data_IF_133082419802
#
_entry.id   IF_133082419802
#
_cell.length_a   1.000
_cell.length_b   1.000
_cell.length_c   1.000
_cell.angle_alpha   90.00
_cell.angle_beta   90.00
_cell.angle_gamma   90.00
#
_symmetry.space_group_name_H-M   'P 1'
#
loop_
_entity.id
_entity.type
_entity.pdbx_description
1 polymer ?
#
# COMPACT_ATOMS: atom_id res chain seq x y z
N UNK A 1 -16.47 -3.21 4.41
CA UNK A 1 -15.17 -3.38 3.59
C UNK A 1 -14.11 -3.34 4.82
N UNK A 2 -12.98 -3.97 4.53
CA UNK A 2 -11.66 -3.72 5.20
C UNK A 2 -10.58 -3.52 4.44
N UNK A 3 -9.63 -2.35 4.91
CA UNK A 3 -8.40 -2.01 3.71
C UNK A 3 -7.14 -1.47 4.60
N UNK A 4 -5.91 -1.56 4.57
CA UNK A 4 -4.72 -0.55 5.10
C UNK A 4 -4.94 0.86 5.05
N UNK A 5 -4.44 1.34 6.02
CA UNK A 5 -5.14 2.97 6.27
C UNK A 5 -4.46 3.65 4.84
N UNK A 6 -3.48 3.20 4.16
CA UNK A 6 -3.51 4.25 2.73
C UNK A 6 -4.27 4.11 1.55
N UNK A 7 -5.24 2.41 1.79
CA UNK A 7 -5.78 2.52 0.58
C UNK A 7 -6.99 2.92 1.04
N UNK A 8 -7.61 3.04 1.86
CA UNK A 8 -8.91 3.68 2.91
C UNK A 8 -8.26 5.35 2.47
N UNK A 9 -7.54 5.71 2.53
CA UNK A 9 -7.40 6.79 2.86
C UNK A 9 -7.38 7.51 0.89
N UNK A 10 -6.37 7.02 0.30
CA UNK A 10 -6.56 7.71 -1.03
C UNK A 10 -7.01 6.75 -1.81
N UNK A 11 -7.74 5.37 -1.88
CA UNK A 11 -8.57 4.88 -3.07
C UNK A 11 -10.21 4.79 -2.66
N UNK A 12 -10.38 4.36 -1.44
CA UNK A 12 -11.16 3.86 -1.27
C UNK A 12 -12.23 5.09 -1.11
N UNK A 13 -11.83 6.66 -0.95
CA UNK A 13 -13.35 7.55 -1.14
C UNK A 13 -13.73 7.94 -2.51
N UNK A 14 -13.06 7.84 -3.37
CA UNK A 14 -12.68 8.08 -4.61
C UNK A 14 -13.64 6.77 -5.27
N UNK A 15 -13.30 5.44 -5.12
CA UNK A 15 -13.70 4.39 -5.74
C UNK A 15 -14.87 3.94 -4.87
N UNK A 16 -15.40 4.42 -3.40
CA UNK A 16 -16.83 4.52 -3.42
C UNK A 16 -17.95 5.23 -3.92
N UNK A 17 -17.44 6.88 -3.63
CA UNK A 17 -17.75 7.52 -4.54
C UNK A 17 -18.32 7.35 -5.86
N UNK A 18 -17.57 7.21 -6.50
CA UNK A 18 -18.22 6.67 -8.04
C UNK A 18 -19.09 5.79 -8.09
N UNK A 19 -19.26 4.37 -7.03
CA UNK A 19 -20.23 3.18 -7.19
C UNK A 19 -21.50 4.24 -6.63
N UNK A 20 -21.36 4.71 -5.69
CA UNK A 20 -22.93 5.13 -5.00
C UNK A 20 -23.28 6.58 -6.15
N UNK A 21 -22.26 7.10 -7.02
CA UNK A 21 -23.24 7.58 -8.28
C UNK A 21 -24.04 6.98 -9.02
N UNK A 22 -23.25 5.12 -9.14
CA UNK A 22 -24.31 4.85 -9.90
C UNK A 22 -25.33 3.85 -8.85
N UNK A 23 -25.14 3.91 -7.79
CA UNK A 23 -25.73 2.52 -6.90
C UNK A 23 -26.26 3.67 -5.49
N UNK A 24 -26.97 5.40 -5.44
CA UNK A 24 -27.21 5.82 -3.88
C UNK A 24 -27.79 5.46 -2.99
N UNK A 25 -28.75 4.16 -3.38
CA UNK A 25 -28.61 3.45 -2.15
C UNK A 25 -27.74 2.97 -1.39
N UNK A 26 -26.63 2.15 -1.62
CA UNK A 26 -25.69 1.52 -1.36
C UNK A 26 -24.97 2.22 0.12
N UNK A 27 -24.79 1.63 1.18
CA UNK A 27 -23.77 1.91 2.20
C UNK A 27 -23.59 1.29 2.40
N UNK A 28 -22.22 2.36 2.73
CA UNK A 28 -20.76 1.16 3.06
C UNK A 28 -20.43 1.26 4.44
N UNK A 29 -19.60 -0.17 5.26
CA UNK A 29 -18.90 0.12 6.12
C UNK A 29 -17.62 -0.11 6.34
N UNK A 30 -16.71 0.61 6.32
CA UNK A 30 -15.06 0.62 5.92
C UNK A 30 -14.13 0.87 7.07
N UNK A 31 -13.66 -0.52 7.61
CA UNK A 31 -12.52 -0.81 8.57
C UNK A 31 -10.99 -0.76 8.11
N UNK A 32 -10.60 -0.04 8.97
CA UNK A 32 -9.13 0.50 8.60
C UNK A 32 -8.73 -0.97 9.37
N UNK A 33 -7.84 -1.75 8.93
CA UNK A 33 -6.86 -2.80 9.61
C UNK A 33 -5.77 -3.06 8.31
N UNK A 34 -4.76 -3.57 9.06
CA UNK A 34 -3.64 -3.77 8.53
C UNK A 34 -3.95 -5.27 7.31
N UNK A 35 -3.06 -5.58 6.39
CA UNK A 35 -3.28 -6.86 5.97
C UNK A 35 -3.80 -8.09 6.37
N UNK A 36 -3.03 -8.83 7.85
CA UNK A 36 -3.15 -9.53 8.16
C UNK A 36 -4.52 -9.67 9.37
N UNK A 37 -4.94 -8.48 9.41
CA UNK A 37 -6.32 -8.54 10.08
C UNK A 37 -7.15 -8.59 9.26
N UNK A 38 -7.06 -7.72 7.52
CA UNK A 38 -8.17 -7.88 6.73
C UNK A 38 -8.55 -9.29 6.67
N UNK A 39 -7.54 -9.81 5.95
CA UNK A 39 -7.06 -11.53 5.66
C UNK A 39 -8.02 -12.39 7.00
N UNK A 40 -8.14 -11.79 8.45
CA UNK A 40 -8.85 -12.93 9.42
C UNK A 40 -10.33 -12.29 9.27
N UNK A 41 -10.39 -10.92 9.02
CA UNK A 41 -11.71 -10.77 9.07
C UNK A 41 -12.52 -10.99 7.63
N UNK A 42 -12.33 -11.17 6.49
CA UNK A 42 -12.17 -11.90 5.57
C UNK A 42 -12.50 -13.39 5.45
N UNK A 43 -11.70 -14.41 6.47
CA UNK A 43 -12.01 -15.22 6.44
C UNK A 43 -13.17 -15.61 7.55
N UNK A 44 -13.50 -15.16 8.57
CA UNK A 44 -15.02 -15.30 9.60
C UNK A 44 -15.70 -14.70 8.83
N UNK A 45 -16.22 -14.07 7.80
CA UNK A 45 -17.17 -13.40 7.00
C UNK A 45 -17.55 -11.88 7.54
N UNK A 46 -16.54 -11.46 8.07
CA UNK A 46 -16.83 -10.38 9.02
C UNK A 46 -16.79 -9.28 8.05
N UNK A 47 -16.12 -8.84 6.87
CA UNK A 47 -16.39 -8.23 6.05
C UNK A 47 -16.81 -9.07 4.25
N UNK A 48 -17.34 -8.29 3.11
CA UNK A 48 -17.78 -8.43 2.12
C UNK A 48 -16.16 -7.81 1.41
N UNK A 49 -15.87 -7.84 1.00
CA UNK A 49 -14.78 -7.51 0.31
C UNK A 49 -13.50 -6.71 1.49
N UNK A 50 -12.21 -7.74 1.06
CA UNK A 50 -10.64 -6.99 1.76
C UNK A 50 -10.02 -6.64 0.78
N UNK A 51 -8.86 -5.73 1.57
CA UNK A 51 -8.11 -4.89 0.02
C UNK A 51 -6.52 -5.17 1.02
N UNK A 52 -6.04 -5.87 0.55
CA UNK A 52 -4.59 -6.19 1.41
C UNK A 52 -3.68 -6.26 0.47
N UNK A 53 -1.91 -5.77 1.24
CA UNK A 53 -1.31 -5.19 0.40
C UNK A 53 0.05 -6.02 0.39
N UNK A 54 0.70 -6.76 -0.55
CA UNK A 54 1.70 -7.38 -0.63
C UNK A 54 1.18 -8.94 -1.30
N UNK A 55 2.23 -9.69 -1.57
CA UNK A 55 2.15 -11.47 -1.44
C UNK A 55 1.68 -11.84 0.28
N UNK A 56 0.72 -12.22 0.24
CA UNK A 56 0.32 -13.47 1.10
C UNK A 56 -0.49 -14.61 1.04
N UNK A 57 -0.41 -15.47 1.68
CA UNK A 57 -1.28 -16.84 1.91
C UNK A 57 -2.43 -16.94 1.71
N UNK A 58 -3.36 -16.71 0.96
CA UNK A 58 -4.62 -17.09 1.13
C UNK A 58 -5.12 -18.07 0.17
N UNK A 59 -5.77 -18.78 0.71
CA UNK A 59 -6.29 -20.24 0.15
C UNK A 59 -7.54 -20.42 0.69
N UNK A 60 -8.76 -19.53 0.94
CA UNK A 60 -9.62 -19.91 1.50
C UNK A 60 -10.69 -19.66 0.55
N UNK A 61 -10.53 -18.42 -0.54
CA UNK A 61 -11.52 -17.84 -1.51
C UNK A 61 -10.64 -17.86 -2.75
N UNK A 62 -11.43 -16.32 -3.42
CA UNK A 62 -10.76 -15.45 -5.04
C UNK A 62 -10.17 -14.28 -4.37
N UNK A 63 -9.11 -13.87 -5.43
CA UNK A 63 -8.26 -13.15 -5.12
C UNK A 63 -7.84 -12.11 -6.93
N UNK A 64 -7.92 -10.84 -6.58
CA UNK A 64 -8.04 -10.65 -8.19
C UNK A 64 -6.71 -9.07 -7.40
N UNK A 65 -5.79 -9.19 -8.81
CA UNK A 65 -4.86 -8.37 -8.20
C UNK A 65 -5.03 -7.08 -9.09
N UNK A 66 -4.93 -5.60 -8.20
CA UNK A 66 -5.72 -4.64 -8.62
C UNK A 66 -4.68 -3.40 -9.09
N UNK A 67 -3.64 -3.64 -8.76
CA UNK A 67 -2.25 -2.86 -8.92
C UNK A 67 -0.91 -3.28 -8.44
N UNK A 68 0.43 -2.67 -8.58
CA UNK A 68 1.00 -3.08 -8.76
C UNK A 68 1.15 -2.35 -8.14
N UNK A 69 3.03 -1.04 -7.28
CA UNK A 69 3.44 0.18 -6.99
C UNK A 69 4.54 0.28 -6.63
N UNK A 70 5.57 0.49 -6.75
CA UNK A 70 6.96 0.91 -6.67
C UNK A 70 7.22 1.30 -5.43
N UNK A 71 8.30 0.67 -5.08
CA UNK A 71 8.94 1.19 -3.49
C UNK A 71 10.21 2.26 -3.64
N UNK A 72 10.19 3.32 -3.23
CA UNK A 72 11.18 4.37 -3.40
C UNK A 72 11.54 5.01 -1.97
N UNK A 73 13.09 4.95 -2.04
CA UNK A 73 14.19 5.71 -0.98
C UNK A 73 13.27 7.23 -1.27
N UNK A 74 13.05 8.28 -0.26
CA UNK A 74 12.66 9.34 -0.95
C UNK A 74 13.46 10.16 0.57
N UNK A 75 13.85 11.69 0.20
CA UNK A 75 14.46 12.48 0.91
C UNK A 75 14.36 13.65 0.38
N UNK A 76 14.55 15.19 1.50
CA UNK A 76 14.11 16.74 1.49
C UNK A 76 15.25 17.07 0.19
N UNK A 77 16.06 16.63 0.04
CA UNK A 77 17.44 16.51 -0.41
C UNK A 77 18.48 16.05 -1.52
N UNK A 78 18.83 15.95 -2.28
CA UNK A 78 19.61 15.17 -3.61
C UNK A 78 20.49 14.09 -3.17
N UNK A 79 20.05 12.76 -3.07
CA UNK A 79 21.20 11.76 -2.57
C UNK A 79 21.12 10.55 -3.89
N UNK A 80 22.06 9.72 -3.41
CA UNK A 80 22.43 8.33 -4.20
C UNK A 80 22.10 7.23 -3.33
N UNK A 81 21.65 6.06 -4.39
CA UNK A 81 21.01 5.27 -3.31
C UNK A 81 22.03 4.69 -2.84
N UNK A 82 23.50 4.67 -3.18
CA UNK A 82 24.90 4.09 -2.27
C UNK A 82 24.96 5.11 -0.95
N UNK A 83 24.58 5.93 -0.78
CA UNK A 83 24.56 7.25 0.52
C UNK A 83 23.32 6.43 1.11
N UNK A 84 22.37 5.87 1.29
CA UNK A 84 21.35 5.13 2.06
C UNK A 84 22.43 4.35 3.83
N UNK A 85 23.17 3.23 3.63
CA UNK A 85 23.87 3.28 5.06
C UNK A 85 24.36 4.23 5.57
N UNK A 86 24.58 5.81 4.83
CA UNK A 86 25.29 6.64 5.74
C UNK A 86 24.47 7.48 6.16
N UNK A 87 22.78 7.46 5.88
CA UNK A 87 21.74 8.14 5.75
C UNK A 87 21.14 7.77 7.28
N UNK A 88 20.59 9.02 7.40
CA UNK A 88 19.47 8.63 8.76
C UNK A 88 17.95 8.20 8.32
N UNK A 89 17.24 7.25 8.61
CA UNK A 89 16.21 6.59 8.04
C UNK A 89 15.25 7.05 9.27
N UNK A 90 13.88 7.50 8.58
CA UNK A 90 12.98 7.46 9.40
C UNK A 90 12.07 6.39 9.25
N UNK A 91 11.83 5.52 10.03
CA UNK A 91 10.90 4.04 10.10
C UNK A 91 9.59 4.18 10.66
N UNK A 92 9.16 3.71 10.07
CA UNK A 92 7.46 3.35 10.35
C UNK A 92 6.89 2.27 10.87
N UNK A 93 5.27 2.15 11.02
CA UNK A 93 5.62 0.73 11.67
C UNK A 93 4.31 0.71 10.49
N UNK A 94 4.44 -0.93 10.69
CA UNK A 94 4.37 -1.79 9.26
C UNK A 94 3.89 -3.28 9.22
N UNK A 95 3.35 -3.86 8.43
CA UNK A 95 3.07 -5.43 8.66
C UNK A 95 4.28 -6.16 8.37
N UNK A 96 4.42 -7.16 8.94
CA UNK A 96 5.22 -8.10 8.80
C UNK A 96 6.03 -8.15 7.47
N UNK A 97 4.81 -8.56 6.63
CA UNK A 97 5.35 -9.01 5.65
C UNK A 97 6.01 -7.82 4.81
N UNK A 98 5.96 -6.61 4.92
CA UNK A 98 6.18 -5.59 4.31
C UNK A 98 7.88 -5.28 4.86
N UNK A 99 7.45 -5.30 6.33
CA UNK A 99 8.62 -5.53 6.99
C UNK A 99 9.87 -6.54 6.36
N UNK A 100 9.23 -7.63 6.22
CA UNK A 100 10.43 -8.80 5.75
C UNK A 100 10.76 -8.68 3.94
N UNK A 101 10.08 -8.18 3.31
CA UNK A 101 10.37 -7.66 1.98
C UNK A 101 11.41 -6.42 2.12
N UNK A 102 11.08 -5.02 2.76
CA UNK A 102 12.75 -4.06 2.71
C UNK A 102 13.56 -4.63 3.83
N UNK A 103 13.46 -5.57 4.62
CA UNK A 103 14.82 -6.25 5.13
C UNK A 103 15.54 -6.60 4.39
N UNK A 104 14.98 -7.70 3.50
CA UNK A 104 14.98 -8.59 2.55
C UNK A 104 15.90 -7.84 1.23
N UNK A 105 15.29 -7.15 0.99
CA UNK A 105 15.96 -5.60 -0.13
C UNK A 105 17.29 -5.57 0.62
N UNK A 106 16.69 -4.78 1.72
CA UNK A 106 18.41 -4.05 2.42
C UNK A 106 19.76 -4.74 2.31
N UNK A 107 19.43 -6.23 2.90
CA UNK A 107 20.42 -6.72 3.20
C UNK A 107 21.18 -7.73 1.72
N UNK A 108 20.07 -8.17 0.27
CA UNK A 108 20.66 -7.98 -0.61
C UNK A 108 21.22 -6.70 -1.25
N UNK A 109 21.21 -5.66 -0.63
CA UNK A 109 21.79 -4.47 -1.56
C UNK A 109 22.66 -4.06 -0.80
N UNK A 110 23.02 -3.67 1.09
CA UNK A 110 23.46 -3.24 1.52
C UNK A 110 24.57 -4.29 2.70
N UNK A 111 25.67 -4.02 3.04
CA UNK A 111 26.39 -5.01 4.29
C UNK A 111 26.06 -4.24 5.34
N UNK A 112 25.99 -3.06 5.48
CA UNK A 112 25.36 -2.20 6.90
C UNK A 112 24.09 -2.29 7.16
N UNK A 113 23.96 -2.47 8.17
CA UNK A 113 22.56 -2.00 8.84
C UNK A 113 21.94 -0.79 8.76
N UNK A 114 20.87 -0.46 8.47
CA UNK A 114 20.33 1.28 8.24
C UNK A 114 20.29 1.76 9.54
N UNK A 115 20.62 3.52 9.58
CA UNK A 115 20.85 4.19 10.62
C UNK A 115 19.35 4.58 11.06
N UNK A 116 18.62 3.88 11.80
CA UNK A 116 17.52 4.37 12.35
C UNK A 116 17.51 5.38 13.26
N UNK A 117 16.80 6.50 12.83
CA UNK A 117 16.95 7.99 14.00
C UNK A 117 15.56 8.31 14.21
N UNK A 118 14.53 7.79 13.71
CA UNK A 118 13.34 7.94 14.03
C UNK A 118 12.48 6.63 13.66
N UNK A 119 11.22 6.79 14.23
CA UNK A 119 10.57 5.75 14.23
C UNK A 119 8.97 6.23 14.72
N UNK A 120 8.06 6.23 13.97
CA UNK A 120 6.97 6.60 14.26
C UNK A 120 5.79 5.66 13.45
N UNK A 121 4.24 5.85 14.59
CA UNK A 121 2.98 4.70 13.90
C UNK A 121 2.87 4.50 13.01
N UNK A 122 3.29 5.34 11.92
CA UNK A 122 2.16 5.22 10.58
C UNK A 122 2.82 5.83 9.30
N UNK A 123 2.70 5.35 7.89
CA UNK A 123 3.44 5.87 6.83
C UNK A 123 3.12 7.62 6.56
N UNK A 124 2.24 8.11 7.16
CA UNK A 124 1.85 9.69 6.74
C UNK A 124 2.76 10.33 7.48
N UNK A 125 2.80 9.72 9.00
CA UNK A 125 3.75 10.57 9.80
C UNK A 125 4.85 10.57 9.14
N UNK A 126 5.49 9.23 8.55
CA UNK A 126 6.53 9.25 8.20
C UNK A 126 7.02 10.11 6.67
N UNK A 127 6.26 10.37 6.03
CA UNK A 127 6.32 10.70 4.90
C UNK A 127 6.71 12.55 5.09
N UNK A 128 5.94 12.99 6.49
CA UNK A 128 5.77 14.17 7.04
C UNK A 128 7.57 14.53 7.26
N UNK A 129 8.01 13.52 8.26
CA UNK A 129 9.04 13.89 8.92
C UNK A 129 10.44 14.01 7.68
N UNK A 130 10.32 12.81 6.78
CA UNK A 130 11.07 12.89 5.77
C UNK A 130 11.18 14.35 4.65
N UNK A 131 9.79 14.65 4.28
CA UNK A 131 9.35 15.87 4.00
C UNK A 131 10.01 17.44 4.55
N UNK A 132 10.26 17.45 6.15
CA UNK A 132 10.79 18.56 6.74
C UNK A 132 12.25 17.71 6.87
N UNK A 133 12.79 17.17 6.12
CA UNK A 133 14.49 16.55 6.17
C UNK A 133 14.55 15.80 7.28
N UNK A 134 14.24 15.36 8.43
CA UNK A 134 14.34 14.49 9.19
C UNK A 134 15.26 13.48 8.96
N UNK A 135 15.60 12.97 7.82
CA UNK A 135 16.24 11.51 7.21
C UNK A 135 15.33 11.44 5.87
N UNK A 136 15.86 10.11 5.42
CA UNK A 136 14.91 9.39 4.13
C UNK A 136 14.00 8.46 5.35
N UNK A 137 13.03 8.00 3.92
CA UNK A 137 11.97 7.82 4.01
C UNK A 137 12.18 6.40 3.25
N UNK A 138 11.58 4.99 3.19
CA UNK A 138 11.42 4.17 2.08
C UNK A 138 9.63 4.35 2.41
N UNK A 139 9.73 4.53 1.16
CA UNK A 139 7.68 4.94 0.68
C UNK A 139 7.06 4.23 -0.26
N UNK A 140 6.08 4.01 -0.39
CA UNK A 140 5.27 3.43 -1.83
C UNK A 140 5.27 4.83 -2.56
N UNK A 141 5.80 4.59 -4.06
CA UNK A 141 5.31 5.64 -4.96
C UNK A 141 4.23 6.62 -5.68
N UNK A 142 3.34 6.02 -5.17
CA UNK A 142 1.69 6.60 -4.85
C UNK A 142 1.65 7.96 -3.88
N UNK A 143 2.40 7.10 -3.00
CA UNK A 143 2.57 8.65 -1.52
C UNK A 143 3.37 10.10 -2.19
N UNK A 144 4.60 9.94 -3.24
CA UNK A 144 5.57 10.90 -3.52
C UNK A 144 5.21 11.55 -4.53
N UNK A 145 4.05 11.11 -5.45
CA UNK A 145 3.80 11.99 -7.33
C UNK A 145 2.91 12.97 -6.68
N UNK A 146 2.21 13.34 -5.11
CA UNK A 146 1.84 14.71 -4.83
C UNK A 146 2.61 15.71 -4.25
N UNK A 147 4.08 15.63 -4.01
CA UNK A 147 5.41 16.12 -3.53
C UNK A 147 5.65 16.30 -4.68
N UNK A 148 6.45 16.65 -5.59
CA UNK A 148 7.56 16.78 -6.40
C UNK A 148 8.66 17.19 -5.93
N UNK A 149 8.60 18.13 -5.09
CA UNK A 149 9.85 18.66 -4.45
C UNK A 149 10.61 17.70 -3.44
N UNK A 150 10.28 16.45 -3.22
CA UNK A 150 10.85 15.44 -2.80
C UNK A 150 11.52 14.74 -3.84
N UNK A 151 13.35 14.27 -3.55
CA UNK A 151 13.99 13.31 -4.17
C UNK A 151 13.68 11.85 -3.94
N UNK A 152 13.11 11.17 -4.72
CA UNK A 152 12.77 9.62 -4.97
C UNK A 152 14.12 8.65 -6.02
N UNK A 153 13.98 7.76 -5.13
CA UNK A 153 14.73 6.84 -6.29
C UNK A 153 14.57 5.43 -6.07
N UNK A 154 13.80 4.95 -7.15
CA UNK A 154 13.16 3.58 -6.91
C UNK A 154 14.15 2.24 -6.28
N UNK A 155 13.59 1.27 -5.69
CA UNK A 155 14.82 0.58 -5.10
C UNK A 155 14.11 -0.83 -5.97
N UNK A 156 15.53 -1.18 -6.31
CA UNK A 156 15.93 -2.36 -7.26
C UNK A 156 16.95 -3.08 -6.94
N UNK A 157 15.96 -4.56 -7.24
CA UNK A 157 16.99 -5.83 -7.10
C UNK A 157 17.93 -5.89 -7.61
N UNK A 158 19.40 -6.94 -7.32
CA UNK A 158 20.28 -7.08 -7.83
C UNK A 158 20.39 -7.73 -9.41
N UNK A 159 18.73 -8.29 -9.79
CA UNK A 159 18.71 -8.01 -10.91
C UNK A 159 18.34 -7.17 -11.95
N UNK A 160 17.93 -5.83 -11.50
CA UNK A 160 17.31 -4.98 -11.94
C UNK A 160 15.98 -4.80 -11.52
N UNK A 161 15.86 -5.83 -11.67
CA UNK A 161 13.69 -5.57 -11.42
C UNK A 161 13.94 -4.67 -10.31
N UNK A 162 12.56 -3.80 -9.99
CA UNK A 162 11.97 -2.64 -9.30
C UNK A 162 11.76 -3.38 -8.26
N UNK A 163 11.92 -2.82 -6.89
CA UNK A 163 10.97 -3.82 -5.65
C UNK A 163 9.36 -3.04 -5.49
N UNK A 164 8.50 -4.11 -5.67
CA UNK A 164 7.35 -3.71 -5.82
C UNK A 164 6.59 -4.32 -4.80
N UNK A 165 5.18 -3.50 -4.57
CA UNK A 165 4.17 -3.87 -3.74
C UNK A 165 2.91 -3.34 -4.08
N UNK A 166 2.02 -4.96 -3.95
CA UNK A 166 0.96 -5.41 -4.85
C UNK A 166 -0.17 -5.17 -3.95
N UNK A 167 -1.48 -4.85 -4.54
CA UNK A 167 -2.27 -4.63 -4.16
C UNK A 167 -3.46 -5.56 -4.64
N UNK A 168 -4.43 -6.23 -3.81
CA UNK A 168 -4.86 -7.36 -3.69
C UNK A 168 -6.45 -7.08 -3.23
N UNK A 169 -7.53 -7.42 -3.85
CA UNK A 169 -9.10 -7.30 -3.48
C UNK A 169 -9.01 -8.83 -2.99
N UNK A 170 -9.11 -9.25 -1.78
CA UNK A 170 -9.51 -10.64 -1.56
C UNK A 170 -11.46 -11.00 -1.24
N UNK A 171 -12.12 -11.73 -1.63
CA UNK A 171 -13.84 -11.98 -1.38
C UNK A 171 -13.65 -13.60 -1.12
N UNK A 172 -14.70 -13.92 -0.39
CA UNK A 172 -15.67 -15.01 -0.98
C UNK A 172 -16.25 -15.21 -1.90
N UNK A 173 -16.28 -16.44 -2.93
CA UNK A 173 -17.02 -16.71 -3.82
C UNK A 173 -18.73 -16.74 -3.45
N UNK A 174 -19.08 -17.08 -2.28
CA UNK A 174 -20.26 -17.21 -1.61
C UNK A 174 -21.12 -15.87 -1.70
N UNK A 175 -20.66 -14.97 -1.51
CA UNK A 175 -21.05 -13.79 -1.81
C UNK A 175 -21.60 -12.89 -3.05
N UNK A 176 -21.14 -13.54 -4.32
CA UNK A 176 -21.23 -13.74 -5.39
C UNK A 176 -22.78 -14.12 -5.87
N UNK A 177 -23.34 -14.47 -5.52
CA UNK A 177 -24.59 -15.26 -5.57
C UNK A 177 -25.55 -13.73 -5.05
N UNK A 178 -24.99 -12.98 -4.05
CA UNK A 178 -25.99 -11.43 -4.00
C UNK A 178 -25.59 -10.53 -4.55
N UNK A 179 -27.03 -10.06 -5.44
CA UNK A 179 -26.05 -8.86 -6.69
C UNK A 179 -25.60 -8.16 -6.27
N UNK A 180 -25.79 -7.26 -5.30
CA UNK A 180 -25.14 -6.30 -4.57
C UNK A 180 -23.22 -6.39 -4.66
N UNK A 181 -22.82 -7.13 -4.42
CA UNK A 181 -21.58 -7.30 -4.03
C UNK A 181 -21.20 -8.17 -5.08
N UNK A 182 -21.46 -8.68 -6.06
CA UNK A 182 -21.30 -8.99 -7.60
C UNK A 182 -21.47 -7.67 -8.35
N UNK A 183 -21.78 -6.55 -8.38
CA UNK A 183 -21.66 -5.71 -9.40
C UNK A 183 -20.88 -4.93 -8.61
N UNK A 184 -20.55 -4.62 -7.47
CA UNK A 184 -19.48 -3.87 -6.82
C UNK A 184 -18.33 -4.78 -7.14
N UNK A 185 -17.90 -6.20 -7.18
CA UNK A 185 -16.67 -6.71 -7.67
C UNK A 185 -16.28 -6.46 -8.98
N UNK A 186 -17.33 -6.39 -10.02
CA UNK A 186 -17.26 -6.10 -11.33
C UNK A 186 -16.68 -4.82 -11.39
N UNK A 187 -17.29 -3.87 -11.03
CA UNK A 187 -17.06 -1.80 -10.97
C UNK A 187 -16.06 -2.16 -10.47
N UNK A 188 -15.10 -3.03 -9.52
CA UNK A 188 -13.51 -2.75 -8.70
C UNK A 188 -12.90 -3.13 -10.05
N UNK A 189 -13.15 -4.14 -10.19
CA UNK A 189 -11.95 -4.91 -11.61
C UNK A 189 -12.22 -4.41 -12.61
N UNK A 190 -12.98 -3.59 -13.02
CA UNK A 190 -13.47 -2.63 -14.37
C UNK A 190 -12.73 -0.97 -14.28
N UNK A 191 -12.45 -0.55 -13.11
CA UNK A 191 -11.75 0.33 -12.05
C UNK A 191 -10.29 0.30 -12.34
N UNK A 192 -10.04 1.22 -13.01
CA UNK A 192 -8.72 1.95 -13.59
C UNK A 192 -7.69 2.69 -12.00
N UNK A 193 -6.86 1.26 -11.29
CA UNK A 193 -6.34 1.54 -10.04
C UNK A 193 -5.46 2.68 -10.35
N UNK A 194 -4.59 2.79 -11.61
CA UNK A 194 -3.45 3.87 -11.92
C UNK A 194 -3.83 5.09 -12.28
N UNK A 195 -5.12 5.28 -12.58
CA UNK A 195 -6.04 6.61 -12.52
C UNK A 195 -6.06 7.05 -11.27
N UNK A 196 -6.66 6.49 -9.79
CA UNK A 196 -6.81 6.90 -8.63
C UNK A 196 -5.49 7.48 -8.41
N UNK A 197 -4.34 7.00 -8.64
CA UNK A 197 -3.34 7.51 -8.54
C UNK A 197 -2.76 9.03 -8.87
N UNK A 198 -2.93 9.23 -10.02
CA UNK A 198 -2.50 10.50 -10.71
C UNK A 198 -3.51 11.99 -10.83
N UNK A 199 -4.72 11.90 -9.91
CA UNK A 199 -5.61 13.07 -9.94
C UNK A 199 -5.73 13.42 -8.44
N UNK A 200 -4.50 14.25 -8.42
CA UNK A 200 -4.71 14.75 -7.22
C UNK A 200 -3.58 15.92 -7.43
#
# INVERSE_FOLDING_TARGET
>A
IAAPSILARYFLPKLLGRFQDMYPKTKFDVQIAQSSDVISLASSLGIHFGFVRNDFDWREDERVLLTTNHVCAVAAQPFKLEDLPHMVRVDYDTDQYYQNLLDGWWHETFEDSPIIGTRVSNLDLCKEMVFNGLGYGILPSILIEEYPQLYSIPLVHKNGSKLERKTWLIYKKELLDLRLPKVFLEFVIDSDFDSFQRNH
#
